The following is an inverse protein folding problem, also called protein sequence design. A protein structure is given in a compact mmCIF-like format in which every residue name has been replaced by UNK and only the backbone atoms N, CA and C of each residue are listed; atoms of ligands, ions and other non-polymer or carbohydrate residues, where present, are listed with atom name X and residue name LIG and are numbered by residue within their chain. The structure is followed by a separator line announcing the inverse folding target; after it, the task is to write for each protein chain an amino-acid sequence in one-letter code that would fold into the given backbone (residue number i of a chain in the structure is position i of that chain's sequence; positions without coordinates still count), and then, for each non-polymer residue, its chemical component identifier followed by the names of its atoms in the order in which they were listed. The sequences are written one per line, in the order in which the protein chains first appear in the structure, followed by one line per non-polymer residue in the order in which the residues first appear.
data_IF_753615659734
#
_entry.id   IF_753615659734
#
_cell.length_a   1.000
_cell.length_b   1.000
_cell.length_c   1.000
_cell.angle_alpha   90.00
_cell.angle_beta   90.00
_cell.angle_gamma   90.00
#
_symmetry.space_group_name_H-M   'P 1'
#
loop_
_entity.id
_entity.type
_entity.pdbx_description
1 polymer ?
#
# COMPACT_ATOMS: atom_id res chain seq x y z
N UNK A 1 -31.06 -15.00 -87.89
CA UNK A 1 -29.52 -15.63 -88.94
C UNK A 1 -29.08 -16.87 -88.05
N UNK A 2 -29.02 -18.08 -88.44
CA UNK A 2 -28.41 -18.64 -87.99
C UNK A 2 -26.96 -19.11 -88.54
N UNK A 3 -26.16 -19.49 -87.49
CA UNK A 3 -24.99 -20.03 -87.62
C UNK A 3 -24.23 -20.72 -86.08
N UNK A 4 -24.42 -22.04 -86.21
CA UNK A 4 -24.33 -22.93 -85.15
C UNK A 4 -22.73 -23.43 -85.83
N UNK A 5 -21.59 -23.52 -84.82
CA UNK A 5 -20.84 -24.30 -85.01
C UNK A 5 -20.41 -24.68 -83.59
N UNK A 6 -20.55 -25.81 -83.35
CA UNK A 6 -20.04 -27.00 -82.89
C UNK A 6 -18.51 -27.73 -82.79
N UNK A 7 -17.74 -27.58 -81.68
CA UNK A 7 -16.81 -28.82 -81.23
C UNK A 7 -15.75 -28.66 -80.79
N UNK A 8 -15.60 -29.70 -79.00
CA UNK A 8 -15.58 -30.62 -78.72
C UNK A 8 -14.92 -30.67 -76.94
N UNK A 9 -15.82 -30.81 -76.32
CA UNK A 9 -15.91 -32.30 -75.20
C UNK A 9 -14.51 -31.94 -74.27
N UNK A 10 -14.35 -32.40 -72.95
CA UNK A 10 -14.79 -33.18 -72.15
C UNK A 10 -14.86 -33.00 -70.55
N UNK A 11 -15.60 -32.98 -70.01
CA UNK A 11 -16.37 -33.09 -68.51
C UNK A 11 -14.96 -33.84 -67.55
N UNK A 12 -14.80 -33.12 -66.31
CA UNK A 12 -14.51 -33.65 -65.48
C UNK A 12 -15.06 -33.51 -63.84
N UNK A 13 -16.17 -33.66 -63.98
CA UNK A 13 -17.24 -33.07 -62.42
C UNK A 13 -16.09 -34.08 -61.52
N UNK A 14 -16.28 -33.18 -59.83
CA UNK A 14 -15.39 -33.42 -58.87
C UNK A 14 -16.25 -32.43 -57.65
N UNK A 15 -17.04 -32.79 -56.52
CA UNK A 15 -17.44 -32.54 -55.87
C UNK A 15 -16.70 -31.79 -54.78
N UNK A 16 -17.26 -30.34 -53.93
CA UNK A 16 -16.98 -30.10 -52.79
C UNK A 16 -15.56 -30.13 -51.53
N UNK A 17 -15.20 -29.06 -51.27
CA UNK A 17 -15.70 -28.49 -49.94
C UNK A 17 -14.91 -27.17 -49.99
N UNK A 18 -16.04 -25.76 -49.03
CA UNK A 18 -15.75 -24.79 -48.73
C UNK A 18 -14.63 -25.24 -48.03
N UNK A 19 -13.54 -24.05 -47.67
CA UNK A 19 -13.05 -24.03 -47.02
C UNK A 19 -12.99 -23.01 -46.57
N UNK A 20 -13.68 -22.70 -45.18
CA UNK A 20 -13.27 -21.34 -44.29
C UNK A 20 -12.38 -21.90 -43.27
N UNK A 21 -11.51 -21.14 -43.34
CA UNK A 21 -9.64 -20.84 -43.34
C UNK A 21 -10.12 -20.33 -41.53
N UNK A 22 -9.34 -20.88 -40.79
CA UNK A 22 -9.49 -20.28 -39.09
C UNK A 22 -9.06 -18.84 -38.78
N UNK A 23 -10.52 -17.97 -39.14
CA UNK A 23 -10.42 -16.83 -38.74
C UNK A 23 -10.28 -16.78 -37.22
N UNK A 24 -9.88 -17.06 -36.14
CA UNK A 24 -9.76 -17.25 -34.85
C UNK A 24 -8.40 -17.08 -33.73
N UNK A 25 -7.56 -15.90 -34.26
CA UNK A 25 -6.20 -15.54 -33.55
C UNK A 25 -6.10 -14.63 -33.21
N UNK A 26 -6.84 -13.57 -33.51
CA UNK A 26 -6.63 -12.30 -33.81
C UNK A 26 -6.74 -11.46 -32.76
N UNK A 27 -7.90 -11.63 -31.75
CA UNK A 27 -8.41 -10.72 -31.14
C UNK A 27 -8.04 -10.80 -29.77
N UNK A 28 -7.63 -11.59 -29.11
CA UNK A 28 -6.75 -11.82 -27.69
C UNK A 28 -5.73 -11.25 -27.92
N UNK A 29 -4.79 -11.81 -28.99
CA UNK A 29 -3.71 -10.76 -28.70
C UNK A 29 -3.36 -9.40 -29.16
N UNK A 30 -4.27 -8.94 -29.88
CA UNK A 30 -4.54 -7.58 -29.81
C UNK A 30 -4.94 -6.73 -28.48
N UNK A 31 -5.60 -7.09 -27.65
CA UNK A 31 -6.03 -6.73 -26.44
C UNK A 31 -4.16 -6.89 -25.73
N UNK A 32 -4.14 -7.46 -25.60
CA UNK A 32 -2.51 -7.43 -24.81
C UNK A 32 -1.73 -6.13 -24.73
N UNK A 33 -1.78 -6.28 -26.46
CA UNK A 33 -0.53 -5.17 -27.36
C UNK A 33 -1.41 -3.74 -26.39
N UNK A 34 -2.31 -3.26 -25.82
CA UNK A 34 -2.66 -2.49 -25.50
C UNK A 34 -2.26 -1.74 -23.78
N UNK A 35 -2.12 -2.75 -23.11
CA UNK A 35 -1.17 -2.79 -22.01
C UNK A 35 -0.25 -2.65 -21.76
N UNK A 36 0.61 -1.76 -20.98
CA UNK A 36 1.85 -1.89 -20.78
C UNK A 36 2.43 -2.50 -19.16
N UNK A 37 2.97 -3.29 -19.49
CA UNK A 37 3.62 -3.89 -18.21
C UNK A 37 4.36 -3.00 -17.47
N UNK A 38 3.73 -3.37 -15.87
CA UNK A 38 4.44 -2.76 -14.57
C UNK A 38 5.13 -3.40 -14.58
N UNK A 39 6.75 -3.06 -14.45
CA UNK A 39 7.73 -3.46 -13.70
C UNK A 39 7.32 -3.15 -12.07
N UNK A 40 7.79 -4.20 -11.23
CA UNK A 40 7.02 -3.95 -10.20
C UNK A 40 8.20 -4.66 -9.25
N UNK A 41 8.84 -4.63 -7.75
CA UNK A 41 8.97 -5.47 -6.66
C UNK A 41 7.62 -5.52 -5.77
N UNK A 42 7.16 -6.29 -4.70
CA UNK A 42 6.46 -6.63 -3.74
C UNK A 42 6.87 -7.57 -2.75
N UNK A 43 5.92 -7.52 -1.37
CA UNK A 43 6.32 -8.77 -1.01
C UNK A 43 4.81 -8.43 -0.24
N UNK A 44 4.06 -9.59 0.02
CA UNK A 44 2.63 -9.95 1.03
C UNK A 44 3.48 -10.93 2.52
N UNK A 45 2.94 -10.55 3.66
CA UNK A 45 3.64 -10.90 4.80
C UNK A 45 2.19 -11.31 5.46
N UNK A 46 2.36 -11.96 6.69
CA UNK A 46 1.68 -12.10 7.67
C UNK A 46 2.49 -12.20 8.70
N UNK A 47 2.92 -11.49 10.12
CA UNK A 47 3.67 -11.75 11.27
C UNK A 47 3.39 -12.66 11.83
N UNK A 48 3.54 -13.70 12.58
CA UNK A 48 3.55 -14.83 13.12
C UNK A 48 3.07 -14.13 14.75
N UNK A 49 3.77 -13.67 15.09
CA UNK A 49 3.49 -13.17 16.74
C UNK A 49 2.46 -12.61 16.85
N UNK A 50 2.09 -11.47 15.76
CA UNK A 50 1.03 -10.29 16.25
C UNK A 50 -0.24 -10.64 15.28
N UNK A 51 -0.27 -12.19 14.02
CA UNK A 51 -0.96 -11.93 12.89
C UNK A 51 -1.08 -10.63 12.20
N UNK A 52 -0.68 -9.38 12.55
CA UNK A 52 -0.95 -8.67 11.46
C UNK A 52 -0.58 -9.46 9.73
N UNK A 53 -1.22 -8.63 9.08
CA UNK A 53 -1.36 -9.38 7.56
C UNK A 53 -0.72 -7.83 6.93
N UNK A 54 0.34 -7.71 5.97
CA UNK A 54 0.22 -6.76 4.75
C UNK A 54 0.98 -6.82 3.99
N UNK A 55 1.25 -6.27 2.79
CA UNK A 55 1.58 -5.79 1.71
C UNK A 55 2.34 -4.66 1.35
N UNK A 56 3.54 -4.75 0.88
CA UNK A 56 4.62 -3.22 0.77
C UNK A 56 5.02 -3.86 -1.53
N UNK A 57 5.08 -2.15 -2.01
CA UNK A 57 5.10 -2.08 -2.89
C UNK A 57 6.08 -1.11 -3.80
N UNK A 58 7.37 -1.34 -4.77
CA UNK A 58 7.58 -0.15 -5.47
C UNK A 58 7.20 -0.34 -6.94
N UNK A 59 7.28 0.60 -7.92
CA UNK A 59 7.40 0.68 -9.26
C UNK A 59 7.75 1.79 -9.61
N UNK A 60 8.50 1.62 -11.01
CA UNK A 60 8.20 2.96 -11.86
C UNK A 60 7.44 2.92 -12.82
N UNK A 61 6.08 3.30 -12.06
CA UNK A 61 4.76 3.62 -12.77
C UNK A 61 4.05 4.75 -11.99
N UNK A 62 3.46 5.56 -12.31
CA UNK A 62 2.13 6.41 -11.63
C UNK A 62 1.28 5.64 -10.59
N UNK A 63 1.28 5.75 -9.57
CA UNK A 63 0.45 5.47 -8.24
C UNK A 63 0.41 4.00 -7.88
N UNK A 64 1.38 3.07 -8.63
CA UNK A 64 1.07 1.78 -7.69
C UNK A 64 0.27 1.22 -7.23
N UNK A 65 0.10 1.93 -5.51
CA UNK A 65 -0.54 1.70 -4.18
C UNK A 65 -2.08 1.53 -5.14
N UNK A 66 -2.67 2.13 -5.79
CA UNK A 66 -4.09 2.27 -6.02
C UNK A 66 -4.44 0.71 -7.03
N UNK A 67 -3.47 -0.15 -7.30
CA UNK A 67 -3.92 -1.54 -7.63
C UNK A 67 -3.08 -2.81 -7.54
N UNK A 68 -1.91 -2.82 -7.07
CA UNK A 68 -1.60 -3.71 -6.88
C UNK A 68 -1.81 -4.46 -5.58
N UNK A 69 -1.74 -3.69 -3.78
CA UNK A 69 -1.50 -4.05 -2.60
C UNK A 69 -3.01 -4.03 -2.34
N UNK A 70 -3.26 -5.17 -1.78
CA UNK A 70 -4.45 -5.34 -1.07
C UNK A 70 -4.74 -6.09 0.10
N UNK A 71 -5.77 -5.32 1.30
CA UNK A 71 -5.33 -6.37 2.37
C UNK A 71 -6.51 -6.22 3.09
N UNK A 72 -7.05 -7.36 3.77
CA UNK A 72 -8.31 -6.71 4.84
C UNK A 72 -7.84 -7.86 6.08
N UNK A 73 -8.07 -7.26 7.44
CA UNK A 73 -7.95 -7.93 8.45
C UNK A 73 -8.99 -9.04 8.87
N UNK A 74 -7.54 -10.12 9.52
CA UNK A 74 -8.74 -11.46 9.46
C UNK A 74 -8.82 -12.38 7.78
N UNK A 75 -8.65 -11.79 7.23
CA UNK A 75 -8.65 -12.69 5.90
C UNK A 75 -7.50 -12.73 5.03
N UNK A 76 -6.63 -11.86 4.84
CA UNK A 76 -5.08 -12.02 4.06
C UNK A 76 -4.63 -10.72 3.23
N UNK A 77 -3.54 -10.99 2.62
CA UNK A 77 -3.40 -10.00 1.83
C UNK A 77 -2.83 -10.46 0.64
N UNK A 78 -2.66 -9.56 -0.57
CA UNK A 78 -2.80 -9.54 -1.92
C UNK A 78 -1.73 -8.97 -2.96
N UNK A 79 -1.14 -9.25 -3.61
CA UNK A 79 0.05 -8.67 -4.56
C UNK A 79 -0.23 -8.77 -6.23
N UNK A 80 -1.00 -7.74 -6.92
CA UNK A 80 -0.82 -8.38 -8.55
C UNK A 80 -0.52 -7.50 -8.95
N UNK A 81 0.40 -7.86 -9.68
CA UNK A 81 1.61 -6.63 -10.57
C UNK A 81 2.05 -7.95 -11.95
N UNK A 82 2.69 -6.89 -12.71
CA UNK A 82 3.59 -7.48 -14.33
C UNK A 82 2.40 -6.78 -14.98
N UNK A 83 1.61 -7.45 -15.67
CA UNK A 83 0.24 -7.08 -17.01
C UNK A 83 -0.99 -7.22 -15.68
N UNK A 84 -0.86 -6.35 -14.78
CA UNK A 84 -1.66 -6.27 -13.52
C UNK A 84 -3.50 -6.28 -14.27
N UNK A 85 -3.40 -7.73 -13.11
CA UNK A 85 -5.75 -8.05 -13.52
C UNK A 85 -6.03 -7.63 -11.99
N UNK A 86 -6.22 -6.03 -11.83
CA UNK A 86 -6.87 -5.51 -9.95
C UNK A 86 -7.57 -6.07 -9.45
N UNK A 87 -8.71 -7.26 -10.35
CA UNK A 87 -9.46 -8.16 -9.94
C UNK A 87 -8.95 -9.20 -8.88
N UNK A 88 -7.93 -9.75 -9.62
CA UNK A 88 -7.46 -10.50 -8.41
C UNK A 88 -7.01 -10.32 -6.88
N UNK A 89 -7.22 -8.94 -6.54
CA UNK A 89 -6.60 -8.23 -5.21
C UNK A 89 -8.26 -8.85 -4.50
N UNK A 90 -9.42 -7.93 -4.68
CA UNK A 90 -10.98 -8.12 -4.00
C UNK A 90 -11.66 -9.64 -4.36
N UNK A 91 -11.31 -9.85 -5.58
CA UNK A 91 -11.41 -11.74 -5.50
C UNK A 91 -11.03 -12.72 -5.03
N UNK A 92 -9.50 -12.29 -4.61
CA UNK A 92 -8.63 -13.45 -4.06
C UNK A 92 -8.97 -13.15 -2.38
N UNK A 93 -9.39 -11.56 -1.91
CA UNK A 93 -9.49 -11.53 -0.48
C UNK A 93 -11.06 -12.20 -0.51
N UNK A 94 -12.21 -12.15 -1.12
CA UNK A 94 -13.28 -12.67 -1.07
C UNK A 94 -13.11 -14.51 -1.01
N UNK A 95 -12.69 -15.41 -1.96
CA UNK A 95 -12.17 -16.27 -1.80
C UNK A 95 -11.58 -17.06 -0.47
N UNK A 96 -10.59 -16.09 0.08
CA UNK A 96 -10.26 -16.24 1.59
C UNK A 96 -11.12 -16.27 2.67
N UNK A 97 -12.27 -14.68 2.42
CA UNK A 97 -12.92 -15.03 3.61
C UNK A 97 -14.36 -15.61 3.17
N UNK A 98 -14.51 -16.45 2.43
CA UNK A 98 -15.20 -17.92 1.69
C UNK A 98 -14.59 -19.00 2.52
N UNK A 99 -13.37 -18.51 2.95
CA UNK A 99 -12.77 -19.68 3.35
C UNK A 99 -11.58 -20.53 2.87
N UNK A 100 -11.57 -20.23 1.67
CA UNK A 100 -10.43 -20.73 0.92
C UNK A 100 -8.79 -20.62 1.62
N UNK A 101 -7.92 -21.26 1.16
CA UNK A 101 -6.50 -20.99 1.28
C UNK A 101 -5.97 -20.04 0.39
N UNK A 102 -5.09 -19.07 0.65
CA UNK A 102 -4.14 -18.48 -0.39
C UNK A 102 -3.98 -19.35 -1.56
N UNK A 103 -3.03 -20.48 -1.55
CA UNK A 103 -3.58 -21.05 -2.35
C UNK A 103 -3.77 -21.54 -3.01
N UNK A 104 -5.58 -21.93 -2.66
CA UNK A 104 -6.53 -22.22 -3.35
C UNK A 104 -7.27 -21.31 -4.06
N UNK A 105 -7.12 -20.35 -3.26
CA UNK A 105 -7.76 -18.69 -4.30
C UNK A 105 -7.04 -18.29 -5.17
N UNK A 106 -6.12 -18.22 -5.16
CA UNK A 106 -4.68 -18.04 -6.31
C UNK A 106 -4.81 -19.17 -7.15
N UNK A 107 -4.83 -20.67 -7.46
CA UNK A 107 -5.05 -21.71 -8.68
C UNK A 107 -6.39 -21.40 -8.94
N UNK A 108 -7.58 -20.77 -8.13
CA UNK A 108 -9.10 -20.56 -8.49
C UNK A 108 -8.78 -19.45 -9.56
N UNK A 109 -8.20 -18.31 -9.38
CA UNK A 109 -8.17 -17.14 -10.30
C UNK A 109 -7.23 -17.63 -11.96
N UNK A 110 -6.07 -18.02 -11.24
CA UNK A 110 -5.03 -18.11 -12.40
C UNK A 110 -5.81 -19.08 -13.05
N UNK A 111 -6.65 -20.09 -12.89
CA UNK A 111 -6.73 -21.18 -13.68
C UNK A 111 -7.96 -20.68 -14.57
N UNK A 112 -8.55 -19.68 -14.58
CA UNK A 112 -9.68 -19.07 -15.22
C UNK A 112 -9.41 -17.61 -16.07
N UNK A 113 -7.87 -17.00 -15.80
CA UNK A 113 -7.38 -16.03 -16.97
C UNK A 113 -6.77 -16.74 -17.87
N UNK A 114 -7.01 -16.49 -19.33
CA UNK A 114 -6.74 -16.89 -20.03
C UNK A 114 -4.95 -16.02 -20.41
N UNK A 115 -4.50 -15.12 -19.90
CA UNK A 115 -3.82 -14.67 -20.06
C UNK A 115 -2.98 -14.38 -18.86
N UNK A 116 -2.75 -15.45 -17.87
CA UNK A 116 -1.82 -15.95 -16.88
C UNK A 116 -0.20 -15.84 -17.02
N UNK A 117 -0.06 -16.23 -18.26
CA UNK A 117 0.89 -16.00 -18.70
C UNK A 117 1.79 -14.85 -18.35
N UNK A 118 1.43 -13.74 -18.32
CA UNK A 118 1.48 -12.49 -18.66
C UNK A 118 1.30 -12.06 -16.64
N UNK A 119 0.33 -12.83 -15.92
CA UNK A 119 0.26 -12.11 -14.46
C UNK A 119 1.54 -12.36 -13.44
N UNK A 120 1.83 -11.56 -12.41
CA UNK A 120 2.45 -12.38 -11.21
C UNK A 120 1.59 -11.78 -9.86
N UNK A 121 1.54 -12.92 -9.01
CA UNK A 121 0.44 -12.33 -8.10
C UNK A 121 1.20 -13.24 -6.75
N UNK A 122 0.66 -12.92 -5.51
CA UNK A 122 1.48 -13.56 -4.61
C UNK A 122 0.07 -13.27 -3.22
N UNK A 123 -0.11 -14.27 -2.26
CA UNK A 123 -1.48 -13.83 -1.88
C UNK A 123 -0.85 -14.73 -0.48
N UNK A 124 -1.14 -14.39 0.50
CA UNK A 124 -1.12 -14.88 2.20
C UNK A 124 -2.14 -14.60 2.82
N UNK A 125 -2.42 -15.92 3.50
CA UNK A 125 -4.04 -15.83 4.29
C UNK A 125 -3.82 -15.54 5.34
N UNK A 126 -4.86 -15.22 6.59
CA UNK A 126 -4.88 -15.31 7.76
C UNK A 126 -4.21 -16.24 8.98
N UNK A 127 -3.95 -17.20 8.21
CA UNK A 127 -3.38 -18.59 9.07
C UNK A 127 -2.23 -18.70 8.46
N UNK A 128 -1.33 -18.05 7.51
CA UNK A 128 -0.40 -17.97 7.30
C UNK A 128 0.46 -18.81 5.96
N UNK A 129 -0.61 -19.41 5.13
CA UNK A 129 -0.21 -19.70 3.89
C UNK A 129 -0.48 -19.20 2.70
N UNK A 130 0.87 -19.52 1.74
CA UNK A 130 1.38 -18.63 0.67
C UNK A 130 0.81 -19.21 -0.67
N UNK A 131 0.84 -18.18 -1.46
CA UNK A 131 1.25 -18.89 -2.80
C UNK A 131 1.27 -17.86 -3.69
N UNK A 132 2.24 -17.82 -4.76
CA UNK A 132 2.52 -17.10 -5.71
C UNK A 132 2.68 -17.59 -7.33
N UNK A 133 2.53 -16.85 -7.88
CA UNK A 133 2.62 -16.90 -9.36
C UNK A 133 3.45 -16.36 -10.32
N UNK A 134 4.54 -16.90 -11.17
CA UNK A 134 5.23 -15.64 -11.93
C UNK A 134 4.90 -16.38 -13.50
N UNK A 135 3.86 -15.55 -14.39
CA UNK A 135 3.76 -16.36 -15.63
C UNK A 135 4.90 -16.32 -16.46
N UNK A 136 4.89 -17.63 -17.20
CA UNK A 136 5.77 -17.80 -18.11
C UNK A 136 6.63 -16.67 -18.75
N UNK A 137 5.43 -15.64 -19.50
CA UNK A 137 5.93 -14.39 -20.39
C UNK A 137 5.98 -13.19 -19.49
N UNK A 138 6.26 -13.44 -18.10
CA UNK A 138 6.85 -12.02 -17.40
C UNK A 138 8.25 -11.84 -17.94
N UNK A 139 8.18 -10.08 -18.13
CA UNK A 139 9.26 -10.19 -18.57
C UNK A 139 10.91 -10.55 -17.62
N UNK A 140 11.85 -11.04 -18.35
CA UNK A 140 13.31 -11.36 -17.92
C UNK A 140 13.52 -10.67 -16.47
N UNK A 141 14.31 -11.23 -15.88
CA UNK A 141 14.18 -10.96 -14.27
C UNK A 141 13.25 -10.86 -13.49
N UNK A 142 12.37 -12.09 -13.69
CA UNK A 142 11.01 -12.39 -12.70
C UNK A 142 11.30 -13.77 -11.85
N UNK A 143 10.66 -13.50 -10.99
CA UNK A 143 11.00 -14.79 -10.22
C UNK A 143 9.92 -14.07 -9.04
N UNK A 144 10.16 -15.51 -7.93
CA UNK A 144 9.12 -14.90 -6.45
C UNK A 144 10.02 -16.34 -5.35
N UNK A 145 10.12 -15.73 -4.21
CA UNK A 145 10.28 -16.55 -3.00
C UNK A 145 9.33 -16.44 -2.28
N UNK A 146 9.06 -17.72 -1.41
CA UNK A 146 7.96 -18.34 -0.77
C UNK A 146 8.44 -19.03 0.15
N UNK A 147 7.87 -18.69 1.31
CA UNK A 147 8.82 -19.21 2.79
C UNK A 147 7.11 -19.41 3.69
N UNK A 148 6.91 -19.38 4.81
CA UNK A 148 5.94 -19.68 5.58
C UNK A 148 5.92 -18.20 5.78
N UNK A 149 4.90 -17.80 6.07
CA UNK A 149 3.90 -16.70 5.96
C UNK A 149 4.22 -15.40 5.54
N UNK A 150 5.39 -15.71 4.04
CA UNK A 150 5.56 -14.25 3.70
C UNK A 150 6.02 -14.96 1.47
N UNK A 151 5.88 -14.00 0.81
CA UNK A 151 6.47 -14.14 -0.42
C UNK A 151 6.89 -12.92 -0.64
N UNK A 152 7.72 -12.51 -1.42
CA UNK A 152 8.25 -11.33 -2.21
C UNK A 152 8.69 -12.01 -3.75
N UNK A 153 8.41 -11.08 -4.64
CA UNK A 153 8.16 -10.97 -5.76
C UNK A 153 8.25 -9.57 -6.87
N UNK A 154 9.28 -10.09 -7.86
CA UNK A 154 9.45 -8.93 -8.76
C UNK A 154 9.68 -9.29 -10.49
N UNK A 155 9.51 -8.80 -10.97
CA UNK A 155 9.72 -8.69 -12.55
C UNK A 155 10.46 -7.49 -13.17
N UNK A 156 10.79 -7.78 -14.35
CA UNK A 156 11.65 -6.22 -14.96
C UNK A 156 12.96 -5.91 -14.01
N UNK A 157 13.34 -6.80 -12.96
CA UNK A 157 14.80 -5.86 -12.54
C UNK A 157 15.36 -5.68 -12.99
N UNK A 158 16.75 -4.74 -12.44
CA UNK A 158 17.65 -5.41 -13.36
C UNK A 158 18.37 -6.30 -13.05
N UNK A 159 18.47 -7.42 -11.80
CA UNK A 159 19.53 -8.30 -11.29
C UNK A 159 18.26 -9.09 -10.74
N UNK A 160 18.16 -10.65 -10.92
CA UNK A 160 17.66 -11.96 -11.03
C UNK A 160 17.74 -11.91 -9.54
N UNK A 161 18.88 -11.27 -8.80
CA UNK A 161 18.94 -11.53 -7.59
C UNK A 161 17.85 -10.92 -6.42
N UNK A 162 16.96 -10.24 -6.70
CA UNK A 162 16.20 -8.72 -5.92
C UNK A 162 15.23 -9.59 -4.71
N UNK A 163 14.43 -10.86 -5.20
CA UNK A 163 13.56 -11.14 -4.50
C UNK A 163 13.98 -11.99 -3.54
N UNK A 164 15.16 -12.99 -3.53
CA UNK A 164 15.85 -13.14 -2.83
C UNK A 164 16.90 -12.30 -1.74
N UNK A 165 17.07 -11.53 -1.69
CA UNK A 165 17.73 -10.08 -1.23
C UNK A 165 16.56 -9.52 0.18
N UNK A 166 15.56 -9.05 -0.91
CA UNK A 166 14.15 -9.11 0.02
C UNK A 166 13.79 -9.86 1.04
N UNK A 167 13.53 -10.73 0.51
CA UNK A 167 13.40 -12.16 1.46
C UNK A 167 14.22 -11.98 2.95
N UNK A 168 15.50 -12.17 2.32
CA UNK A 168 16.80 -12.41 3.36
C UNK A 168 16.54 -11.35 4.23
N UNK A 169 16.26 -9.67 3.95
CA UNK A 169 15.97 -8.68 4.39
C UNK A 169 15.10 -8.36 5.26
N UNK A 170 13.88 -9.34 4.81
CA UNK A 170 12.31 -9.22 5.52
C UNK A 170 12.53 -10.40 7.02
N UNK A 171 13.53 -11.35 6.37
CA UNK A 171 13.56 -12.64 7.76
C UNK A 171 14.39 -12.11 9.25
N UNK A 172 15.80 -11.14 8.57
CA UNK A 172 16.93 -10.37 9.10
C UNK A 172 16.18 -9.30 9.72
N UNK A 173 14.87 -8.51 9.37
CA UNK A 173 14.85 -7.29 10.06
C UNK A 173 13.97 -7.23 11.38
N UNK A 174 14.53 -6.65 12.10
CA UNK A 174 13.79 -6.55 13.53
C UNK A 174 12.49 -5.74 13.38
N UNK A 175 11.69 -5.54 14.63
CA UNK A 175 10.52 -4.67 14.88
C UNK A 175 9.33 -4.83 14.15
N UNK A 176 8.18 -4.61 14.00
CA UNK A 176 7.14 -4.78 14.12
C UNK A 176 6.81 -5.25 12.07
N UNK A 177 5.73 -5.22 11.59
CA UNK A 177 5.64 -5.91 10.32
C UNK A 177 5.85 -4.82 9.03
N UNK A 178 5.16 -3.49 9.57
CA UNK A 178 5.76 -2.41 8.77
C UNK A 178 7.33 -1.96 8.53
N UNK A 179 7.80 -1.99 9.72
CA UNK A 179 9.59 -2.12 9.29
C UNK A 179 9.98 -2.76 8.38
N UNK A 180 9.82 -4.72 8.84
CA UNK A 180 10.40 -5.20 8.07
C UNK A 180 10.23 -5.50 6.35
N UNK A 181 8.76 -4.90 6.32
CA UNK A 181 7.95 -4.72 4.93
C UNK A 181 8.52 -3.42 4.56
N UNK A 182 9.16 -2.92 5.02
CA UNK A 182 10.15 -1.29 4.27
C UNK A 182 11.14 -2.03 4.08
N UNK A 183 12.07 -2.65 5.14
CA UNK A 183 13.59 -3.11 5.04
C UNK A 183 13.47 -4.13 3.70
N UNK A 184 12.53 -5.17 3.45
CA UNK A 184 12.66 -5.81 1.85
C UNK A 184 12.51 -4.83 1.18
N UNK A 185 11.82 -3.42 0.76
CA UNK A 185 11.79 -3.03 -0.27
C UNK A 185 12.71 -2.25 -0.41
N UNK A 186 13.72 -2.11 0.82
CA UNK A 186 14.79 -0.74 0.71
C UNK A 186 16.35 -2.06 0.35
N UNK A 187 16.15 -3.57 0.27
CA UNK A 187 16.91 -4.62 -0.54
C UNK A 187 16.62 -4.79 -1.74
N UNK A 188 15.58 -4.79 -2.38
CA UNK A 188 15.24 -4.86 -3.68
C UNK A 188 15.78 -3.62 -4.33
N UNK A 189 15.71 -2.02 -3.96
CA UNK A 189 16.15 -1.00 -4.58
C UNK A 189 17.84 -1.32 -4.27
N UNK A 190 18.71 -1.82 -3.69
CA UNK A 190 20.11 -1.47 -3.24
C UNK A 190 20.22 -2.56 -4.21
N UNK A 191 19.91 -3.70 -4.68
CA UNK A 191 20.00 -4.87 -5.90
C UNK A 191 19.22 -4.25 -7.18
N UNK A 192 19.49 -3.01 -7.31
CA UNK A 192 18.82 -2.47 -8.55
C UNK A 192 17.58 -2.18 -8.83
N UNK A 193 16.58 -2.71 -8.05
CA UNK A 193 15.30 -2.71 -8.46
C UNK A 193 14.98 -2.56 -9.76
N UNK A 194 13.58 -2.28 -10.02
CA UNK A 194 12.66 -2.10 -11.76
C UNK A 194 14.18 -1.57 -12.48
N UNK A 195 14.22 -1.97 -13.49
CA UNK A 195 15.40 -1.57 -14.42
C UNK A 195 14.76 0.00 -15.15
N UNK A 196 14.30 0.32 -14.97
CA UNK A 196 13.16 1.71 -15.48
C UNK A 196 13.78 2.88 -14.21
N UNK A 197 14.08 2.51 -13.30
CA UNK A 197 14.71 3.06 -12.32
C UNK A 197 13.22 3.42 -11.21
N UNK A 198 12.84 4.41 -10.29
CA UNK A 198 12.13 4.15 -8.87
C UNK A 198 11.00 5.52 -9.03
N UNK A 199 9.52 5.64 -8.85
CA UNK A 199 8.80 6.37 -8.99
C UNK A 199 8.00 6.68 -8.03
N UNK A 200 6.44 5.19 -7.83
CA UNK A 200 5.59 5.17 -6.55
C UNK A 200 5.93 3.81 -5.60
N UNK A 201 5.57 4.13 -4.58
CA UNK A 201 5.57 3.10 -3.42
C UNK A 201 4.26 3.25 -2.55
N UNK A 202 4.12 1.78 -1.76
CA UNK A 202 3.01 1.83 -1.09
C UNK A 202 2.82 0.89 0.04
N UNK A 203 2.73 0.89 1.15
CA UNK A 203 2.78 0.23 2.29
C UNK A 203 1.26 0.01 2.57
N UNK A 204 0.38 -1.14 2.58
CA UNK A 204 -1.17 -1.26 3.68
C UNK A 204 -0.88 -2.66 4.59
N UNK A 205 -1.06 -2.25 5.87
CA UNK A 205 -0.83 -3.31 6.94
C UNK A 205 -2.55 -2.73 7.71
N UNK A 206 -3.04 -4.14 7.83
CA UNK A 206 -4.11 -4.58 8.98
C UNK A 206 -3.71 -5.56 9.71
N UNK A 207 -4.62 -5.06 10.80
CA UNK A 207 -4.97 -6.17 12.01
C UNK A 207 -4.86 -7.41 11.61
N UNK A 208 -4.71 -8.13 12.41
CA UNK A 208 -5.05 -10.01 12.29
C UNK A 208 -6.72 -10.27 12.71
N UNK A 209 -7.65 -9.61 13.18
CA UNK A 209 -8.89 -9.58 13.00
C UNK A 209 -8.94 -8.51 13.06
N UNK A 210 -10.67 -8.75 12.27
CA UNK A 210 -11.62 -7.43 11.65
C UNK A 210 -12.21 -7.22 13.00
N UNK A 211 -12.60 -5.59 13.18
CA UNK A 211 -13.23 -4.77 14.39
C UNK A 211 -14.51 -4.84 13.89
N UNK A 212 -15.02 -4.90 12.04
CA UNK A 212 -15.65 -4.79 11.60
C UNK A 212 -15.69 -3.33 10.73
N UNK A 213 -15.28 -2.55 11.37
CA UNK A 213 -14.69 -1.23 10.44
C UNK A 213 -13.22 -1.25 9.72
N UNK A 214 -13.31 -1.03 8.41
CA UNK A 214 -11.61 -1.18 7.63
C UNK A 214 -11.40 -0.03 7.93
N UNK A 215 -11.54 1.12 8.00
CA UNK A 215 -11.13 2.50 8.54
C UNK A 215 -9.98 2.07 9.93
N UNK A 216 -10.82 1.31 11.05
CA UNK A 216 -9.92 1.11 12.14
C UNK A 216 -9.17 -0.02 11.91
N UNK A 217 -8.91 -1.07 11.40
CA UNK A 217 -8.59 -2.70 11.00
C UNK A 217 -7.07 -2.01 10.44
N UNK A 218 -6.83 -1.33 9.52
CA UNK A 218 -6.08 -0.59 8.74
C UNK A 218 -4.38 0.61 9.69
N UNK A 219 -3.73 -0.39 10.06
CA UNK A 219 -2.73 0.08 10.44
C UNK A 219 -1.94 1.43 9.24
N UNK A 220 -1.44 0.40 8.67
CA UNK A 220 -0.71 1.12 7.90
C UNK A 220 -1.56 1.24 6.78
N UNK A 221 -1.98 2.44 5.64
CA UNK A 221 -2.65 2.98 4.23
C UNK A 221 -1.79 3.48 3.71
N UNK A 222 -0.94 4.04 3.25
CA UNK A 222 0.33 4.85 3.37
C UNK A 222 0.72 4.85 1.59
N UNK A 223 0.62 6.15 0.72
CA UNK A 223 0.66 5.67 -0.99
C UNK A 223 1.93 6.87 -1.01
N UNK A 224 3.18 7.04 -1.74
CA UNK A 224 4.21 7.56 -2.38
C UNK A 224 3.20 7.76 -3.83
N UNK A 225 2.81 8.02 -4.54
CA UNK A 225 2.18 7.98 -6.12
C UNK A 225 3.00 8.61 -7.21
N UNK A 226 4.03 9.76 -6.42
CA UNK A 226 4.64 9.57 -6.98
C UNK A 226 6.11 10.88 -6.85
N UNK A 227 7.55 10.42 -6.56
CA UNK A 227 8.72 10.51 -5.66
C UNK A 227 10.00 10.10 -6.39
N UNK A 228 11.02 11.08 -6.69
CA UNK A 228 12.45 10.44 -6.99
C UNK A 228 12.74 9.23 -6.20
N UNK A 229 12.47 9.21 -4.52
CA UNK A 229 12.92 8.76 -3.57
C UNK A 229 11.81 8.07 -2.98
N UNK A 230 11.17 6.90 -4.07
CA UNK A 230 9.85 6.73 -2.52
C UNK A 230 9.68 5.57 -2.01
N UNK A 231 10.65 4.96 -1.35
CA UNK A 231 10.42 3.90 -0.61
C UNK A 231 11.16 4.78 0.36
N UNK A 232 12.24 5.22 0.84
CA UNK A 232 12.81 6.52 1.81
C UNK A 232 11.66 7.41 1.64
N UNK A 233 10.80 8.31 1.01
CA UNK A 233 9.32 8.52 1.50
C UNK A 233 8.30 7.81 2.18
N UNK A 234 8.28 6.72 1.54
CA UNK A 234 7.14 6.01 2.08
C UNK A 234 7.75 5.70 3.58
N UNK A 235 9.14 5.56 3.79
CA UNK A 235 9.70 5.23 5.13
C UNK A 235 9.01 6.52 6.37
N UNK A 236 9.03 7.53 5.56
CA UNK A 236 9.06 8.81 6.64
C UNK A 236 7.35 9.36 6.59
N UNK A 237 6.76 8.59 5.92
CA UNK A 237 5.44 8.33 6.03
C UNK A 237 4.85 7.33 6.96
N UNK A 238 5.77 6.36 7.27
CA UNK A 238 5.41 5.35 7.95
C UNK A 238 5.94 5.93 9.69
N UNK A 239 6.93 6.64 9.47
CA UNK A 239 7.48 7.49 11.06
C UNK A 239 6.12 8.53 11.26
N UNK A 240 6.06 9.23 10.44
CA UNK A 240 4.67 10.11 10.31
C UNK A 240 3.27 9.64 11.10
N UNK A 241 2.92 8.61 10.35
CA UNK A 241 1.40 7.37 10.46
C UNK A 241 1.70 7.03 12.21
N UNK A 242 2.97 6.71 12.69
CA UNK A 242 3.54 6.26 13.84
C UNK A 242 3.30 7.56 15.23
N UNK A 243 3.47 8.74 14.82
CA UNK A 243 3.60 9.56 15.70
C UNK A 243 2.29 10.06 15.61
N UNK A 244 1.73 10.32 14.48
CA UNK A 244 -0.05 10.46 14.62
C UNK A 244 -0.55 9.77 15.53
N UNK A 245 -0.47 7.84 15.27
CA UNK A 245 -0.60 7.23 16.57
C UNK A 245 -0.69 7.31 18.01
N UNK A 246 0.48 7.68 18.63
CA UNK A 246 1.09 7.71 19.19
C UNK A 246 -0.27 9.32 19.57
N UNK A 247 -0.23 10.19 19.02
CA UNK A 247 -0.54 11.63 19.39
C UNK A 247 -2.15 11.00 20.06
N UNK A 248 -2.40 10.49 18.97
CA UNK A 248 -4.42 9.70 19.12
C UNK A 248 -4.23 8.84 20.69
N UNK A 249 -3.57 7.96 20.49
CA UNK A 249 -3.41 7.27 22.23
C UNK A 249 -3.09 8.16 23.16
N UNK A 250 -2.59 9.56 22.83
CA UNK A 250 -2.41 9.73 23.99
C UNK A 250 -3.70 11.05 24.27
N UNK A 251 -4.47 11.14 23.26
CA UNK A 251 -5.68 11.99 23.86
C UNK A 251 -6.88 11.22 24.13
N UNK A 252 -6.74 9.93 23.62
CA UNK A 252 -7.39 8.62 24.34
C UNK A 252 -7.46 8.47 25.86
N UNK A 253 -6.17 8.37 26.08
CA UNK A 253 -5.78 8.29 27.75
C UNK A 253 -6.12 9.53 28.71
N UNK A 254 -6.11 11.06 28.13
CA UNK A 254 -6.39 12.44 28.50
C UNK A 254 -7.84 11.74 29.26
N UNK A 255 -8.81 11.96 27.95
CA UNK A 255 -10.07 11.75 28.28
C UNK A 255 -10.34 10.48 29.23
N UNK A 256 -9.43 9.43 29.20
CA UNK A 256 -9.54 8.67 30.42
C UNK A 256 -9.31 8.51 31.89
N UNK A 257 -8.52 10.25 31.93
CA UNK A 257 -7.98 10.74 33.22
C UNK A 257 -6.70 9.99 33.35
N UNK A 258 -5.73 9.43 32.85
CA UNK A 258 -4.66 8.37 32.51
C UNK A 258 -3.59 9.73 32.30
N UNK A 259 -3.23 10.90 32.90
CA UNK A 259 -2.32 11.73 32.17
C UNK A 259 -0.91 11.65 31.60
N UNK A 260 -0.43 10.71 32.90
CA UNK A 260 0.98 10.42 32.91
C UNK A 260 1.56 9.30 31.72
N UNK A 261 0.15 8.60 31.09
CA UNK A 261 0.45 7.56 29.91
C UNK A 261 -0.05 8.49 28.83
N UNK A 262 -0.90 9.96 28.87
CA UNK A 262 -1.00 10.20 27.81
C UNK A 262 0.23 11.42 27.41
N UNK A 263 1.26 11.78 28.72
CA UNK A 263 2.64 12.76 28.35
C UNK A 263 3.24 11.53 27.43
N UNK A 264 3.69 10.36 28.28
CA UNK A 264 4.12 9.79 27.34
C UNK A 264 3.87 9.25 26.42
N UNK A 265 3.01 9.18 25.42
CA UNK A 265 2.60 9.18 23.81
C UNK A 265 2.74 9.87 23.37
N UNK A 266 2.91 11.28 24.22
CA UNK A 266 3.01 12.78 23.35
C UNK A 266 4.49 12.35 22.99
N UNK A 267 5.43 12.55 24.44
CA UNK A 267 6.91 12.71 24.45
C UNK A 267 6.85 11.52 22.45
N UNK A 268 6.02 10.01 22.91
CA UNK A 268 6.76 9.33 21.68
C UNK A 268 6.34 9.67 20.36
N UNK A 269 5.30 10.63 20.36
CA UNK A 269 5.22 10.86 19.10
C UNK A 269 5.95 12.26 18.38
N UNK A 270 6.69 13.34 19.73
CA UNK A 270 7.41 14.37 19.29
C UNK A 270 8.99 13.91 18.89
N UNK A 271 9.36 12.50 19.73
CA UNK A 271 10.88 12.27 19.04
C UNK A 271 10.69 11.09 17.67
N UNK A 272 9.58 10.91 17.23
CA UNK A 272 9.74 10.45 16.14
C UNK A 272 9.17 11.47 14.99
N UNK A 273 8.67 12.08 14.94
CA UNK A 273 8.71 13.54 13.96
C UNK A 273 8.89 14.89 14.69
N UNK A 274 9.85 15.25 14.04
CA UNK A 274 10.50 16.94 14.83
C UNK A 274 8.98 17.88 14.42
N UNK A 275 9.10 19.31 15.18
CA UNK A 275 8.24 20.18 15.05
C UNK A 275 7.79 20.50 13.35
N UNK A 276 9.17 20.98 13.27
CA UNK A 276 9.33 21.37 11.75
C UNK A 276 8.47 20.58 10.61
N UNK A 277 8.59 19.67 10.52
CA UNK A 277 7.79 18.30 9.94
C UNK A 277 6.54 18.42 9.82
N UNK A 278 6.22 18.72 10.51
CA UNK A 278 4.47 19.43 10.34
C UNK A 278 3.83 20.91 10.72
N UNK A 279 5.07 21.51 11.04
CA UNK A 279 4.72 23.12 11.08
C UNK A 279 3.86 22.90 12.32
N UNK A 280 4.45 22.33 13.21
CA UNK A 280 4.14 22.28 14.39
C UNK A 280 3.08 21.97 15.22
N UNK A 281 2.17 21.15 14.09
CA UNK A 281 1.11 20.39 14.51
C UNK A 281 0.94 19.43 15.80
N UNK A 282 1.90 18.83 16.35
CA UNK A 282 1.99 17.90 17.13
C UNK A 282 1.86 18.53 18.02
N UNK A 283 2.94 19.69 18.56
CA UNK A 283 2.45 20.47 19.99
C UNK A 283 1.81 20.93 20.13
N UNK A 284 0.99 21.60 18.65
CA UNK A 284 -0.27 22.56 18.92
C UNK A 284 -1.13 21.56 19.78
N UNK A 285 -2.23 20.35 19.04
CA UNK A 285 -2.83 19.68 19.86
C UNK A 285 -2.69 19.08 20.98
N UNK A 286 -1.47 19.19 21.34
CA UNK A 286 -0.92 18.45 22.74
C UNK A 286 -1.35 19.66 23.68
N UNK A 287 -0.82 20.73 23.63
CA UNK A 287 -0.93 22.11 24.02
C UNK A 287 -2.77 22.40 24.20
N UNK A 288 -3.78 22.28 23.09
CA UNK A 288 -4.55 22.46 22.99
C UNK A 288 -5.58 21.29 24.58
N UNK A 289 -5.16 19.96 23.94
CA UNK A 289 -5.78 18.68 24.99
C UNK A 289 -5.41 19.12 26.06
N UNK A 290 -4.54 19.30 26.81
CA UNK A 290 -4.44 20.34 27.98
C UNK A 290 -4.64 21.48 28.46
N UNK A 291 -5.06 22.35 27.62
CA UNK A 291 -5.93 23.72 28.16
C UNK A 291 -7.55 22.87 28.08
N UNK A 292 -7.80 22.28 27.50
CA UNK A 292 -9.27 21.73 27.13
C UNK A 292 -9.80 21.21 29.02
N UNK A 293 -8.80 20.80 29.15
CA UNK A 293 -8.69 19.56 30.74
C UNK A 293 -8.62 20.41 31.76
N UNK A 294 -8.28 21.85 31.59
CA UNK A 294 -7.54 23.04 32.85
C UNK A 294 -6.35 23.07 32.44
N UNK A 295 -5.56 22.45 31.98
CA UNK A 295 -3.78 22.40 31.94
C UNK A 295 -3.17 23.19 31.56
N UNK A 296 -3.67 24.74 31.90
CA UNK A 296 -3.56 26.27 31.00
C UNK A 296 -1.89 25.94 31.03
N UNK A 297 -1.37 26.09 32.10
CA UNK A 297 -0.17 26.10 32.50
C UNK A 297 1.06 25.85 31.71
N UNK A 298 0.44 24.13 31.76
CA UNK A 298 1.39 23.20 31.07
C UNK A 298 1.16 22.81 29.35
N UNK A 299 0.22 23.79 29.02
CA UNK A 299 -0.18 23.55 27.45
C UNK A 299 0.80 24.68 26.74
N UNK A 300 1.05 25.83 27.37
CA UNK A 300 1.95 26.82 27.21
C UNK A 300 3.24 26.81 26.07
N UNK A 301 4.18 25.91 26.95
CA UNK A 301 5.49 25.20 26.43
C UNK A 301 5.14 24.87 24.87
N UNK A 302 4.16 24.03 24.96
CA UNK A 302 4.08 23.19 24.11
C UNK A 302 3.42 24.00 22.52
N UNK A 303 2.53 25.12 22.92
CA UNK A 303 2.13 26.00 22.00
C UNK A 303 2.89 27.19 21.47
N UNK A 304 4.41 27.23 22.24
CA UNK A 304 5.05 28.50 22.24
C UNK A 304 6.17 27.61 21.32
N UNK A 305 5.92 26.09 20.98
CA UNK A 305 6.62 25.72 20.12
C UNK A 305 6.14 25.60 18.76
N UNK A 306 4.68 25.30 18.56
CA UNK A 306 3.98 25.57 17.33
C UNK A 306 4.03 26.91 16.68
N UNK A 307 4.05 28.30 17.57
CA UNK A 307 3.98 29.43 17.38
C UNK A 307 5.40 29.56 16.33
N UNK A 308 6.75 29.34 17.04
CA UNK A 308 7.42 29.10 16.83
C UNK A 308 8.06 28.67 15.37
N UNK A 309 6.94 27.64 14.53
CA UNK A 309 6.94 27.10 13.00
C UNK A 309 5.96 28.33 12.33
N UNK A 310 4.87 28.49 12.79
CA UNK A 310 4.11 29.55 12.21
C UNK A 310 2.90 30.73 13.04
N UNK A 311 3.19 31.77 13.23
CA UNK A 311 2.17 32.77 13.92
C UNK A 311 0.36 32.93 13.37
N UNK A 312 0.39 31.81 12.17
CA UNK A 312 -1.21 31.73 12.40
C UNK A 312 -2.01 30.38 13.86
N UNK A 313 -0.95 29.68 13.92
CA UNK A 313 -0.92 29.14 15.37
C UNK A 313 -2.03 29.39 16.33
N UNK A 314 -1.66 30.66 16.96
CA UNK A 314 -2.12 31.96 17.63
C UNK A 314 -3.69 31.88 17.32
N UNK A 315 -4.08 32.34 15.66
CA UNK A 315 -4.65 32.51 15.04
C UNK A 315 -5.98 31.61 15.25
N UNK A 316 -5.54 29.95 15.33
CA UNK A 316 -6.65 28.97 15.02
C UNK A 316 -6.71 28.73 16.62
N UNK A 317 -6.00 29.07 17.72
CA UNK A 317 -6.33 29.14 19.28
C UNK A 317 -7.99 29.85 19.36
N UNK A 318 -7.64 31.19 18.66
CA UNK A 318 -9.02 32.09 18.68
C UNK A 318 -10.09 31.24 17.97
N UNK A 319 -10.25 30.50 17.70
CA UNK A 319 -11.37 30.09 16.93
C UNK A 319 -12.13 28.64 17.83
N UNK A 320 -11.20 27.86 18.38
CA UNK A 320 -11.32 26.83 19.07
C UNK A 320 -12.65 27.00 20.42
N UNK A 321 -12.49 28.28 21.41
CA UNK A 321 -13.90 27.85 22.07
C UNK A 321 -15.37 28.40 21.26
N UNK A 322 -15.43 28.76 20.16
CA UNK A 322 -16.59 28.44 19.19
C UNK A 322 -16.93 27.35 18.72
N UNK A 323 -15.65 26.17 18.51
CA UNK A 323 -15.69 25.03 18.18
C UNK A 323 -16.33 24.03 19.56
N UNK A 324 -15.77 24.60 21.07
CA UNK A 324 -15.80 23.42 21.92
C UNK A 324 -14.57 22.75 22.42
N UNK A 325 -13.46 23.23 21.65
CA UNK A 325 -12.11 22.44 21.49
C UNK A 325 -11.36 23.17 22.81
N UNK A 326 -12.05 24.62 23.77
CA UNK A 326 -11.49 25.35 24.59
C UNK A 326 -12.50 25.53 25.67
N UNK A 327 -12.56 25.94 26.94
CA UNK A 327 -13.77 26.07 27.89
C UNK A 327 -14.12 27.31 27.82
N UNK A 328 -13.26 28.54 27.42
CA UNK A 328 -13.76 29.71 26.99
C UNK A 328 -12.69 30.75 26.47
N UNK A 329 -13.58 31.80 25.71
CA UNK A 329 -12.47 33.16 24.99
C UNK A 329 -11.38 33.54 26.16
N UNK A 330 -11.66 33.60 27.14
CA UNK A 330 -10.75 33.83 28.06
C UNK A 330 -9.53 33.18 28.50
N UNK A 331 -9.69 31.89 28.53
CA UNK A 331 -8.53 30.61 27.93
C UNK A 331 -8.11 30.96 26.54
N UNK A 332 -8.55 30.99 25.86
CA UNK A 332 -7.82 31.21 24.49
C UNK A 332 -6.91 32.63 24.36
N UNK A 333 -7.74 33.66 25.01
CA UNK A 333 -6.87 35.34 24.94
C UNK A 333 -5.88 34.80 26.08
N UNK A 334 -5.82 34.06 27.19
CA UNK A 334 -4.37 33.79 28.07
C UNK A 334 -3.39 32.77 26.95
N UNK A 335 -3.65 31.78 26.29
CA UNK A 335 -3.30 31.21 25.63
C UNK A 335 -2.15 31.59 24.14
N UNK A 336 -3.35 32.57 23.65
CA UNK A 336 -2.21 33.79 22.59
C UNK A 336 -1.52 34.18 22.70
N UNK A 337 -1.90 35.33 24.45
CA UNK A 337 -0.99 36.54 24.74
C UNK A 337 0.23 35.76 25.21
N UNK A 338 0.11 34.24 25.84
CA UNK A 338 1.48 33.52 26.17
C UNK A 338 2.31 33.44 24.81
N UNK A 339 1.74 33.27 24.04
CA UNK A 339 2.31 32.31 22.60
C UNK A 339 2.75 33.71 22.19
N UNK A 340 2.79 35.47 22.18
CA UNK A 340 2.94 36.31 21.35
C UNK A 340 3.99 37.01 22.18
N UNK A 341 3.99 37.26 23.52
CA UNK A 341 4.86 37.30 24.71
C UNK A 341 6.52 36.79 24.74
N UNK A 342 6.27 35.49 23.96
CA UNK A 342 7.55 34.44 24.25
C UNK A 342 8.03 33.97 22.98
N UNK A 343 7.96 34.65 21.86
CA UNK A 343 8.36 34.14 20.40
C UNK A 343 9.58 35.67 20.12
#
# INVERSE_FOLDING_TARGET
MFRAGKVSAVLLLALVVEGAGPATTTAAAQQLTDRRPVATYSIVARDPETGEMGVAVQSHWFSVGAIVPWAEAGVGAVATQSFVEPSYGPLGLDLMRMGRSAPEALRALVSTDADEAVRQVAMVDAQGRVAAHTGASAIFAAGHHVEEGFSTQANMMENATVWDAMARAFESAQGDLAERLLAALEAAQAEGGDIRGKQSAAIIVVTAESTGKPWNDRRFDLRVEDHPEPVAELRRLVLLQRAYHALNQGDAWVTAGEIEKAMASYRTAMELVPDEATDGEAPFWVGITLASTGEVESAIPYLLRSQAQDVRWAELVRRLPAAGLLPSEEVADRLVAAMRSGG
#
